data_IF_613675947162
#
_entry.id   IF_613675947162
#
_cell.length_a   1.000
_cell.length_b   1.000
_cell.length_c   1.000
_cell.angle_alpha   90.00
_cell.angle_beta   90.00
_cell.angle_gamma   90.00
#
_symmetry.space_group_name_H-M   'P 1'
#
loop_
_entity.id
_entity.type
_entity.pdbx_description
1 polymer ?
#
# COMPACT_ATOMS: atom_id res chain seq x y z
N UNK A 1 22.77 0.16 10.52
CA UNK A 1 21.34 1.26 10.23
C UNK A 1 20.48 0.33 10.30
N UNK A 2 18.86 0.57 10.08
CA UNK A 2 18.07 0.05 9.87
C UNK A 2 16.96 0.88 9.47
N UNK A 3 16.84 0.29 8.02
CA UNK A 3 16.13 0.52 6.79
C UNK A 3 14.71 -0.59 6.66
N UNK A 4 13.38 0.47 7.41
CA UNK A 4 11.93 -0.39 7.13
C UNK A 4 11.40 0.40 8.17
N UNK A 5 10.07 -0.46 8.08
CA UNK A 5 9.19 0.07 9.32
C UNK A 5 9.38 -0.49 10.75
N UNK A 6 8.79 -0.17 11.26
CA UNK A 6 8.97 -0.49 13.06
C UNK A 6 7.48 0.19 13.23
N UNK A 7 7.27 -1.24 14.80
CA UNK A 7 5.85 -0.73 15.18
C UNK A 7 5.64 -1.71 16.37
N UNK A 8 5.17 -0.81 17.58
CA UNK A 8 4.81 -1.41 19.16
C UNK A 8 6.38 -2.17 19.04
N UNK A 9 7.89 -1.63 19.20
CA UNK A 9 9.01 -2.00 19.88
C UNK A 9 9.00 -1.97 21.63
N UNK A 10 9.11 -2.74 22.41
CA UNK A 10 9.05 -3.17 23.79
C UNK A 10 10.61 -3.65 24.46
N UNK A 11 10.64 -3.14 24.99
CA UNK A 11 12.16 -3.29 26.15
C UNK A 11 11.37 -3.71 27.50
N UNK A 12 11.98 -4.90 27.87
CA UNK A 12 11.37 -4.98 29.58
C UNK A 12 12.75 -4.90 30.19
N UNK A 13 12.72 -4.41 31.09
CA UNK A 13 14.10 -4.40 31.92
C UNK A 13 13.94 -5.45 33.15
N UNK A 14 14.83 -6.15 33.49
CA UNK A 14 14.49 -6.58 34.64
C UNK A 14 14.39 -8.50 34.78
N UNK A 15 13.15 -8.20 33.31
CA UNK A 15 12.23 -9.93 33.44
C UNK A 15 12.12 -10.23 31.85
N UNK A 16 11.99 -11.51 31.85
CA UNK A 16 12.11 -12.04 30.95
C UNK A 16 10.71 -12.54 30.39
N UNK A 17 10.22 -11.88 29.46
CA UNK A 17 8.45 -12.39 28.96
C UNK A 17 8.71 -13.30 28.18
N UNK A 18 7.11 -14.06 27.67
CA UNK A 18 7.07 -15.04 27.24
C UNK A 18 6.29 -13.94 25.78
N UNK A 19 6.50 -14.27 24.26
CA UNK A 19 5.71 -13.98 23.29
C UNK A 19 4.49 -13.88 24.02
N UNK A 20 3.12 -14.42 24.29
CA UNK A 20 2.45 -14.43 24.39
C UNK A 20 1.73 -13.19 25.27
N UNK A 21 3.20 -12.12 25.95
CA UNK A 21 2.92 -11.14 26.93
C UNK A 21 2.48 -10.12 25.77
N UNK A 22 2.94 -10.12 24.24
CA UNK A 22 2.95 -9.13 23.16
C UNK A 22 2.00 -9.79 22.12
N UNK A 23 1.77 -10.86 21.86
CA UNK A 23 1.12 -11.38 20.93
C UNK A 23 0.45 -12.42 21.43
N UNK A 24 -0.91 -12.70 20.23
CA UNK A 24 -1.55 -13.82 20.13
C UNK A 24 -2.04 -14.74 19.02
N UNK A 25 -2.18 -15.80 18.59
CA UNK A 25 -2.69 -16.42 17.64
C UNK A 25 -4.25 -16.67 17.69
N UNK A 26 -4.68 -15.83 16.26
CA UNK A 26 -5.84 -15.30 16.18
C UNK A 26 -6.66 -17.19 16.27
N UNK A 27 -7.34 -17.22 16.65
CA UNK A 27 -8.49 -18.26 16.48
C UNK A 27 -8.77 -19.23 15.02
N UNK A 28 -9.18 -17.80 14.23
CA UNK A 28 -10.06 -17.95 13.54
C UNK A 28 -8.91 -18.30 12.23
N UNK A 29 -8.03 -17.59 12.10
CA UNK A 29 -7.07 -17.72 10.59
C UNK A 29 -6.02 -18.15 11.02
N UNK A 30 -5.40 -18.66 13.02
CA UNK A 30 -4.38 -19.43 12.78
C UNK A 30 -3.09 -18.13 12.74
N UNK A 31 -3.07 -16.92 12.39
CA UNK A 31 -2.21 -16.15 12.12
C UNK A 31 -1.70 -15.57 13.74
N UNK A 32 -0.14 -14.98 14.08
CA UNK A 32 -0.13 -14.67 15.22
C UNK A 32 -0.42 -13.69 14.69
N UNK A 33 -1.17 -12.56 15.96
CA UNK A 33 -0.79 -11.00 15.85
C UNK A 33 -1.10 -10.56 16.95
N UNK A 34 -0.09 -8.94 16.82
CA UNK A 34 -0.24 -8.25 18.16
C UNK A 34 -0.81 -7.82 18.96
N UNK A 35 -0.76 -8.24 20.36
CA UNK A 35 -1.91 -8.06 21.26
C UNK A 35 -1.16 -6.37 22.11
N UNK A 36 -1.85 -5.54 22.43
CA UNK A 36 -1.43 -4.31 23.36
C UNK A 36 -0.92 -5.27 24.67
N UNK A 37 0.26 -4.73 24.69
CA UNK A 37 0.61 -5.64 26.01
C UNK A 37 0.40 -4.86 27.66
N UNK A 38 -0.31 -5.88 28.45
CA UNK A 38 -1.25 -5.09 29.84
C UNK A 38 -0.37 -6.20 31.28
N UNK A 39 -0.47 -5.70 32.01
CA UNK A 39 0.24 -5.65 33.35
C UNK A 39 1.78 -6.61 33.02
N UNK A 40 2.56 -5.36 32.30
CA UNK A 40 3.83 -5.50 32.08
C UNK A 40 4.13 -4.75 33.19
N UNK A 41 5.10 -5.32 34.17
CA UNK A 41 6.31 -4.26 34.97
C UNK A 41 7.51 -3.89 34.02
N UNK A 42 7.77 -3.05 33.38
CA UNK A 42 8.30 -2.60 32.29
C UNK A 42 9.86 -2.30 32.92
N UNK A 43 9.74 -1.94 34.48
CA UNK A 43 11.40 -1.62 35.33
C UNK A 43 11.84 -0.05 34.35
N UNK A 44 13.01 0.27 35.34
CA UNK A 44 13.55 1.73 35.17
C UNK A 44 13.75 1.57 34.02
N UNK A 45 14.12 1.21 33.29
CA UNK A 45 14.87 1.15 32.00
C UNK A 45 13.92 0.62 30.50
N UNK A 46 13.27 0.12 30.92
CA UNK A 46 11.56 -0.41 29.91
C UNK A 46 10.83 0.65 29.57
N UNK A 47 10.40 0.17 28.15
CA UNK A 47 9.93 1.10 27.21
C UNK A 47 8.85 0.61 26.26
N UNK A 48 7.70 1.24 25.97
CA UNK A 48 7.40 0.39 25.33
C UNK A 48 6.67 1.72 23.64
N UNK A 49 7.23 1.94 22.61
CA UNK A 49 7.29 2.95 21.53
C UNK A 49 6.81 2.26 20.97
N UNK A 50 4.61 2.63 20.94
CA UNK A 50 3.96 2.66 19.61
C UNK A 50 3.72 3.17 18.35
N UNK A 51 4.65 4.17 18.61
CA UNK A 51 4.14 5.00 17.16
C UNK A 51 3.49 5.73 16.69
N UNK A 52 2.57 5.41 17.58
CA UNK A 52 0.73 5.74 17.53
C UNK A 52 0.61 7.54 16.97
N UNK A 53 1.84 8.42 17.71
CA UNK A 53 1.42 9.51 17.78
C UNK A 53 2.79 10.43 16.34
N UNK A 54 2.08 10.90 15.60
CA UNK A 54 2.67 11.20 14.54
C UNK A 54 3.57 12.92 14.88
N UNK A 55 3.20 13.61 16.26
CA UNK A 55 4.08 14.21 16.18
C UNK A 55 5.30 14.17 17.43
N UNK A 56 5.46 13.03 17.75
CA UNK A 56 6.23 12.54 18.62
C UNK A 56 5.91 10.77 18.49
N UNK A 57 6.73 10.28 17.35
CA UNK A 57 7.02 8.82 17.31
C UNK A 57 7.97 8.52 18.44
N UNK A 58 9.17 8.81 19.11
CA UNK A 58 9.50 8.24 20.28
C UNK A 58 9.04 8.32 21.45
N UNK A 59 7.62 8.38 21.21
CA UNK A 59 6.93 8.49 22.62
C UNK A 59 7.09 7.27 23.39
N UNK A 60 7.72 7.35 24.90
CA UNK A 60 7.47 6.06 25.54
C UNK A 60 5.80 6.02 26.40
N UNK A 61 5.17 4.79 26.38
CA UNK A 61 3.94 4.21 26.28
C UNK A 61 3.70 3.39 27.66
N UNK A 62 5.24 3.17 27.99
CA UNK A 62 5.36 2.24 29.17
C UNK A 62 4.67 2.75 30.70
N UNK A 63 4.80 4.17 30.54
CA UNK A 63 5.06 4.84 31.97
C UNK A 63 6.16 5.12 32.65
N UNK A 64 7.04 4.42 31.66
CA UNK A 64 8.26 5.04 32.84
C UNK A 64 8.95 5.86 31.75
N UNK A 65 8.41 6.67 31.48
CA UNK A 65 9.11 8.24 30.52
C UNK A 65 10.23 7.89 29.77
N UNK A 66 10.49 7.07 29.16
CA UNK A 66 11.88 6.49 28.52
C UNK A 66 12.05 7.00 27.35
N UNK A 67 11.43 8.42 26.56
CA UNK A 67 11.22 8.95 25.78
C UNK A 67 12.20 8.88 24.58
N UNK A 68 12.17 8.92 23.50
CA UNK A 68 13.27 8.32 22.35
C UNK A 68 13.35 10.00 21.15
N UNK A 69 14.14 10.36 21.18
CA UNK A 69 14.17 11.80 20.00
C UNK A 69 14.22 10.79 18.85
N UNK A 70 13.26 11.18 17.59
CA UNK A 70 13.68 10.85 16.57
C UNK A 70 15.26 11.62 15.92
N UNK A 71 15.41 11.24 14.96
CA UNK A 71 16.93 11.44 14.61
C UNK A 71 16.46 11.26 12.77
N UNK A 72 16.44 12.32 11.89
CA UNK A 72 16.73 11.83 10.74
C UNK A 72 14.68 11.94 9.99
N UNK A 73 14.10 12.21 9.00
CA UNK A 73 13.13 11.76 8.06
C UNK A 73 12.23 10.56 8.44
N UNK A 74 12.11 10.14 9.98
CA UNK A 74 11.36 9.47 10.26
C UNK A 74 9.60 9.82 9.71
N UNK A 75 8.71 8.71 9.37
CA UNK A 75 7.57 9.59 9.20
C UNK A 75 6.69 8.43 9.61
N UNK A 76 5.25 8.73 9.91
CA UNK A 76 4.55 7.72 10.32
C UNK A 76 3.53 6.88 9.10
N UNK A 77 3.57 5.81 8.84
CA UNK A 77 3.02 5.04 8.08
C UNK A 77 1.20 4.81 8.44
N UNK A 78 0.18 4.68 7.71
CA UNK A 78 -1.03 4.90 8.13
C UNK A 78 -1.03 3.13 8.98
N UNK A 79 -0.05 2.15 8.30
CA UNK A 79 -0.28 0.64 8.64
C UNK A 79 -0.01 0.78 10.26
N UNK A 80 -1.06 -0.44 10.56
CA UNK A 80 -1.17 -0.79 11.99
C UNK A 80 -0.77 -2.42 12.15
N UNK A 81 -0.96 -2.94 13.17
CA UNK A 81 -0.47 -4.25 13.35
C UNK A 81 -1.94 -5.44 13.09
N UNK A 82 -3.07 -3.89 13.55
CA UNK A 82 -3.98 -4.79 13.23
C UNK A 82 -4.55 -4.05 11.93
N UNK A 83 -4.31 -3.43 11.11
CA UNK A 83 -5.08 -3.16 9.70
C UNK A 83 -3.63 -2.43 9.01
N UNK A 84 -3.69 -3.32 7.63
CA UNK A 84 -2.57 -3.01 7.13
C UNK A 84 -3.11 -2.50 5.94
N UNK A 85 -2.74 -1.61 4.91
CA UNK A 85 -2.77 -1.26 3.94
C UNK A 85 -2.00 -1.48 2.91
N UNK A 86 -2.53 -2.07 1.79
CA UNK A 86 -1.63 -2.15 0.21
C UNK A 86 -0.94 -1.34 0.27
N UNK A 87 0.41 -1.29 0.07
CA UNK A 87 0.87 -0.16 -0.70
C UNK A 87 1.81 -1.24 -1.94
N UNK A 88 2.57 -0.16 -2.60
CA UNK A 88 3.15 -1.03 -4.09
C UNK A 88 4.16 -1.57 -3.88
N UNK A 89 4.43 -3.21 -4.21
CA UNK A 89 4.85 -4.42 -4.48
C UNK A 89 6.58 -4.25 -5.08
N UNK A 90 7.83 -3.51 -4.26
CA UNK A 90 9.33 -3.27 -4.97
C UNK A 90 9.66 -4.31 -5.44
N UNK A 91 9.28 -5.79 -5.30
CA UNK A 91 9.46 -7.31 -5.65
C UNK A 91 8.92 -7.56 -6.39
N UNK A 92 7.46 -6.62 -6.63
CA UNK A 92 6.85 -6.99 -8.32
C UNK A 92 7.05 -5.89 -9.07
N UNK A 93 8.38 -5.49 -9.41
CA UNK A 93 8.41 -4.19 -10.06
C UNK A 93 9.14 -4.64 -11.39
N UNK A 94 7.91 -5.00 -12.42
CA UNK A 94 8.74 -5.50 -13.39
C UNK A 94 8.92 -4.83 -14.82
N UNK A 95 10.16 -5.06 -15.28
CA UNK A 95 10.66 -4.16 -16.55
C UNK A 95 11.45 -3.40 -16.24
N UNK A 96 11.38 -2.50 -15.48
CA UNK A 96 12.25 -1.49 -15.65
C UNK A 96 12.29 -0.70 -14.17
N UNK A 97 13.61 -0.35 -14.20
CA UNK A 97 13.80 0.20 -12.60
C UNK A 97 12.87 1.62 -12.01
N UNK A 98 11.78 0.93 -11.72
CA UNK A 98 11.26 2.00 -10.52
C UNK A 98 11.44 2.81 -9.47
N UNK A 99 11.35 3.54 -8.66
CA UNK A 99 12.34 4.21 -7.78
C UNK A 99 10.68 4.00 -7.32
N UNK A 100 10.79 3.40 -5.74
CA UNK A 100 9.97 3.98 -4.94
C UNK A 100 9.92 4.65 -3.76
N UNK A 101 9.09 5.71 -2.88
CA UNK A 101 9.13 6.24 -1.93
C UNK A 101 7.69 6.22 -0.95
N UNK A 102 8.27 6.90 0.03
CA UNK A 102 7.22 7.29 1.06
C UNK A 102 6.69 6.15 1.78
N UNK A 103 7.55 4.88 1.98
CA UNK A 103 6.82 3.86 1.71
C UNK A 103 6.13 2.97 1.29
N UNK A 104 6.50 2.88 0.15
CA UNK A 104 6.02 2.35 -1.21
C UNK A 104 4.99 2.97 -1.53
N UNK A 105 4.30 3.63 -0.68
CA UNK A 105 2.75 4.13 -1.56
C UNK A 105 3.37 5.56 -2.70
N UNK A 106 4.43 5.81 -3.45
CA UNK A 106 4.75 6.48 -4.51
C UNK A 106 6.01 5.87 -5.33
N UNK A 107 5.58 6.10 -6.59
CA UNK A 107 6.30 5.12 -7.31
C UNK A 107 6.76 6.07 -8.43
N UNK A 108 8.09 6.57 -8.79
CA UNK A 108 8.19 6.84 -10.07
C UNK A 108 9.06 6.07 -11.11
N UNK A 109 8.33 5.88 -12.42
CA UNK A 109 8.82 5.48 -13.52
C UNK A 109 9.72 6.22 -14.60
N UNK A 110 10.39 5.51 -14.86
CA UNK A 110 11.79 5.72 -16.02
C UNK A 110 10.90 6.08 -17.28
N UNK A 111 11.49 7.41 -18.16
CA UNK A 111 10.68 7.19 -19.10
C UNK A 111 10.99 6.42 -20.19
N UNK A 112 10.50 5.73 -21.55
CA UNK A 112 10.42 4.98 -22.50
C UNK A 112 10.10 3.39 -22.38
N UNK A 113 9.59 2.91 -21.41
CA UNK A 113 9.06 1.11 -21.23
C UNK A 113 7.82 1.08 -20.22
N UNK A 114 7.27 0.22 -20.97
CA UNK A 114 6.29 -0.23 -19.83
C UNK A 114 6.90 -0.21 -18.54
N UNK A 115 6.47 0.32 -17.44
CA UNK A 115 6.99 -0.13 -15.92
C UNK A 115 5.67 -0.70 -15.39
N UNK A 116 5.69 -1.94 -14.62
CA UNK A 116 4.69 -2.39 -14.06
C UNK A 116 5.00 -2.49 -12.21
N UNK A 117 3.63 -2.38 -11.50
CA UNK A 117 4.20 -2.51 -10.58
C UNK A 117 2.38 -2.53 -9.73
N UNK A 118 2.27 -4.01 -9.25
CA UNK A 118 1.38 -4.71 -8.27
C UNK A 118 1.48 -4.12 -6.75
N UNK A 119 0.06 -4.02 -6.46
CA UNK A 119 0.24 -3.76 -4.74
C UNK A 119 0.25 -5.22 -4.26
N UNK A 120 0.99 -4.95 -2.80
CA UNK A 120 1.07 -6.19 -1.78
C UNK A 120 0.17 -6.80 -1.38
N UNK A 121 -1.63 -6.53 -1.73
CA UNK A 121 -2.25 -7.35 -1.34
C UNK A 121 -3.13 -7.91 -2.56
N UNK A 122 -3.20 -9.09 -2.42
CA UNK A 122 -3.96 -9.65 -3.46
C UNK A 122 -5.17 -10.00 -3.01
N UNK A 123 -6.59 -10.32 -3.46
CA UNK A 123 -8.19 -10.56 -3.36
C UNK A 123 -8.39 -11.70 -4.34
N UNK A 124 -9.66 -12.96 -3.71
CA UNK A 124 -10.48 -13.87 -4.31
C UNK A 124 -11.48 -13.48 -4.57
N UNK A 125 -12.16 -12.56 -3.20
CA UNK A 125 -13.48 -12.67 -2.91
C UNK A 125 -14.06 -11.53 -2.70
N UNK A 126 -14.86 -10.41 -2.13
CA UNK A 126 -15.35 -9.06 -1.41
C UNK A 126 -15.28 -7.93 -2.28
N UNK A 127 -14.93 -6.78 -1.52
CA UNK A 127 -15.53 -5.32 -2.29
C UNK A 127 -14.33 -4.66 -1.55
N UNK A 128 -14.12 -4.37 -2.51
CA UNK A 128 -12.55 -3.50 -2.58
C UNK A 128 -12.40 -1.95 -3.09
N UNK A 129 -11.85 -1.30 -3.05
CA UNK A 129 -11.33 0.16 -2.81
C UNK A 129 -9.77 0.86 -2.74
N UNK A 130 -9.16 1.38 -3.60
CA UNK A 130 -8.08 1.92 -3.74
C UNK A 130 -8.15 3.15 -4.58
N UNK A 131 -7.62 4.09 -4.25
CA UNK A 131 -7.00 5.26 -4.63
C UNK A 131 -5.55 5.79 -5.39
N UNK A 132 -5.22 6.13 -6.49
CA UNK A 132 -3.95 6.27 -7.00
C UNK A 132 -3.96 7.79 -7.11
N UNK A 133 -3.25 8.38 -6.76
CA UNK A 133 -2.71 10.25 -7.49
C UNK A 133 -1.70 10.33 -8.24
N UNK A 134 -2.18 10.59 -9.54
CA UNK A 134 -1.15 10.69 -10.46
C UNK A 134 -0.03 12.06 -9.99
N UNK A 135 1.03 12.15 -9.97
CA UNK A 135 1.83 13.05 -9.52
C UNK A 135 2.44 14.04 -10.40
N UNK A 136 2.73 13.26 -11.69
CA UNK A 136 3.15 14.13 -12.92
C UNK A 136 3.58 13.03 -13.78
N UNK A 137 4.07 13.46 -15.43
CA UNK A 137 4.37 12.44 -16.02
C UNK A 137 5.76 12.79 -16.67
N UNK A 138 6.25 11.95 -17.59
CA UNK A 138 7.57 13.05 -18.51
C UNK A 138 7.39 12.74 -19.88
N UNK A 139 7.20 13.58 -20.69
CA UNK A 139 7.17 13.80 -21.76
C UNK A 139 5.88 14.72 -22.21
N UNK A 140 5.43 14.62 -23.20
CA UNK A 140 4.13 15.19 -23.85
C UNK A 140 2.97 14.48 -24.03
N UNK A 141 3.03 12.89 -23.89
CA UNK A 141 2.49 11.84 -23.49
C UNK A 141 2.12 11.45 -21.91
N UNK A 142 0.70 11.50 -21.78
CA UNK A 142 0.65 10.67 -20.53
C UNK A 142 0.91 9.23 -20.83
N UNK A 143 0.85 8.31 -20.66
CA UNK A 143 1.04 7.02 -20.88
C UNK A 143 0.55 5.79 -19.77
N UNK A 144 0.08 6.59 -18.40
CA UNK A 144 -0.42 5.98 -17.40
C UNK A 144 -1.21 5.00 -17.09
N UNK A 145 -1.59 3.91 -16.49
CA UNK A 145 -2.39 2.93 -16.58
C UNK A 145 -2.80 2.91 -15.15
N UNK A 146 -4.09 2.58 -14.79
CA UNK A 146 -3.84 2.33 -13.40
C UNK A 146 -5.54 0.95 -13.07
N UNK A 147 -5.40 -0.23 -12.76
CA UNK A 147 -6.47 -1.49 -12.88
C UNK A 147 -6.17 -2.34 -12.19
N UNK A 148 -6.23 -3.22 -12.36
CA UNK A 148 -6.52 -4.98 -11.73
C UNK A 148 -6.03 -6.05 -13.00
N UNK A 149 -5.03 -6.66 -12.21
CA UNK A 149 -4.51 -7.76 -13.53
C UNK A 149 -4.60 -9.26 -12.00
N UNK A 150 -5.08 -10.29 -12.87
CA UNK A 150 -5.25 -11.71 -12.27
C UNK A 150 -3.58 -12.50 -12.20
N UNK A 151 -2.23 -11.91 -12.72
CA UNK A 151 -1.28 -12.13 -12.49
C UNK A 151 -0.31 -11.45 -13.07
N UNK A 152 0.66 -11.57 -12.34
CA UNK A 152 2.20 -10.87 -12.50
C UNK A 152 1.97 -10.47 -13.88
N UNK A 153 3.04 -9.07 -14.45
CA UNK A 153 2.48 -8.79 -15.33
C UNK A 153 4.45 -8.75 -15.78
N UNK A 154 4.65 -10.06 -16.85
CA UNK A 154 6.21 -10.32 -17.06
C UNK A 154 6.00 -9.80 -18.78
N UNK A 155 5.57 -9.24 -19.29
CA UNK A 155 5.38 -8.90 -20.77
C UNK A 155 6.61 -7.76 -20.78
N UNK A 156 7.46 -8.06 -21.80
CA UNK A 156 8.00 -6.75 -21.96
C UNK A 156 8.08 -5.66 -23.08
N UNK A 157 6.19 -6.36 -23.81
CA UNK A 157 5.76 -5.47 -24.57
C UNK A 157 4.31 -5.41 -24.67
N UNK A 158 3.75 -5.65 -23.65
CA UNK A 158 2.28 -5.45 -23.10
C UNK A 158 2.13 -4.56 -21.90
N UNK A 159 0.99 -4.21 -21.61
CA UNK A 159 0.75 -3.38 -20.66
C UNK A 159 -0.74 -3.82 -19.95
N UNK A 160 -0.91 -3.08 -18.89
CA UNK A 160 -2.10 -3.63 -18.17
C UNK A 160 -3.16 -3.18 -18.82
N UNK A 161 -4.48 -3.91 -18.95
CA UNK A 161 -5.42 -4.65 -20.13
C UNK A 161 -5.17 -4.73 -21.15
N UNK A 162 -3.83 -5.21 -21.19
CA UNK A 162 -3.16 -5.74 -22.57
C UNK A 162 -2.39 -7.15 -22.70
N UNK A 163 -3.31 -7.53 -21.12
CA UNK A 163 -2.64 -9.20 -20.76
C UNK A 163 -4.08 -9.66 -20.43
N UNK A 164 -4.54 -10.94 -20.62
CA UNK A 164 -5.34 -11.85 -19.92
C UNK A 164 -5.92 -11.58 -18.38
N UNK A 165 -6.90 -11.11 -18.00
CA UNK A 165 -7.51 -11.25 -16.63
C UNK A 165 -6.77 -9.74 -15.99
N UNK A 166 -5.99 -8.92 -16.72
CA UNK A 166 -6.22 -7.60 -16.78
C UNK A 166 -7.04 -6.86 -17.25
N UNK A 167 -7.42 -5.90 -16.67
CA UNK A 167 -8.43 -4.66 -17.11
C UNK A 167 -7.86 -2.82 -16.68
N UNK A 168 -8.32 -1.99 -17.25
CA UNK A 168 -7.63 -0.63 -17.17
C UNK A 168 -7.85 0.12 -17.51
N UNK A 169 -7.64 1.37 -16.74
CA UNK A 169 -8.26 2.92 -16.87
C UNK A 169 -6.72 3.60 -17.58
N UNK A 170 -6.64 4.01 -18.81
CA UNK A 170 -5.76 4.50 -19.29
C UNK A 170 -5.96 6.24 -18.87
N UNK A 171 -4.77 6.80 -19.10
CA UNK A 171 -4.77 8.70 -19.10
C UNK A 171 -5.33 9.01 -19.66
N UNK A 172 -5.34 8.49 -21.47
CA UNK A 172 -6.07 9.13 -22.53
C UNK A 172 -7.39 9.17 -22.20
N UNK A 173 -7.81 8.19 -21.51
CA UNK A 173 -9.60 8.31 -22.06
C UNK A 173 -9.97 7.05 -22.01
N UNK A 174 -9.26 5.89 -22.50
CA UNK A 174 -9.46 4.55 -22.60
C UNK A 174 -9.72 3.72 -21.66
N UNK A 175 -10.74 2.55 -21.80
CA UNK A 175 -10.54 1.00 -20.66
C UNK A 175 -10.15 -0.16 -21.83
N UNK A 176 -9.02 -0.46 -21.04
CA UNK A 176 -8.44 -1.90 -21.92
C UNK A 176 -8.79 -2.78 -21.27
N UNK A 177 -9.42 -3.87 -21.39
CA UNK A 177 -9.65 -5.05 -21.19
C UNK A 177 -9.28 -6.52 -21.69
N UNK A 178 -8.21 -6.89 -20.81
CA UNK A 178 -7.99 -8.21 -21.36
C UNK A 178 -7.35 -9.08 -22.61
N UNK A 179 -6.96 -8.11 -23.42
CA UNK A 179 -6.53 -8.39 -24.87
C UNK A 179 -6.00 -7.25 -25.57
N UNK A 180 -5.97 -5.96 -24.59
CA UNK A 180 -5.72 -4.86 -25.54
C UNK A 180 -6.91 -3.93 -25.81
N UNK A 181 -8.23 -4.64 -26.14
CA UNK A 181 -9.10 -4.24 -26.71
C UNK A 181 -9.77 -3.39 -26.04
N UNK A 182 -10.11 -1.95 -26.38
CA UNK A 182 -10.66 -0.64 -26.06
C UNK A 182 -12.48 -0.97 -25.96
N UNK A 183 -12.98 -0.90 -24.74
CA UNK A 183 -13.91 -1.37 -24.37
C UNK A 183 -14.90 0.20 -24.11
N UNK A 184 -14.42 1.20 -23.77
CA UNK A 184 -15.05 2.60 -23.32
C UNK A 184 -14.35 3.59 -23.81
N UNK A 185 -14.88 4.86 -23.64
CA UNK A 185 -14.03 6.04 -23.19
C UNK A 185 -14.63 6.35 -22.03
N UNK A 186 -13.25 7.39 -21.26
CA UNK A 186 -13.86 8.10 -20.21
C UNK A 186 -12.88 9.61 -20.34
N UNK A 187 -12.88 10.33 -19.56
CA UNK A 187 -12.57 11.62 -19.28
C UNK A 187 -10.73 11.28 -19.04
N UNK A 188 -10.07 11.80 -19.65
CA UNK A 188 -8.86 12.24 -19.64
C UNK A 188 -8.27 12.80 -18.10
N UNK A 189 -6.84 11.91 -17.60
CA UNK A 189 -6.44 12.09 -16.65
C UNK A 189 -5.06 12.68 -16.09
N UNK A 190 -4.62 14.04 -15.81
CA UNK A 190 -3.24 14.22 -15.58
C UNK A 190 -2.63 14.63 -14.22
N UNK A 191 -1.66 15.46 -14.11
CA UNK A 191 -1.20 15.55 -13.01
C UNK A 191 -2.34 16.34 -12.24
N UNK A 192 -2.11 15.64 -10.82
CA UNK A 192 -3.15 16.19 -9.68
C UNK A 192 -4.29 15.65 -9.80
N UNK A 193 -4.93 14.68 -10.27
CA UNK A 193 -6.24 14.17 -10.50
C UNK A 193 -5.87 12.83 -9.58
N UNK A 194 -7.22 12.40 -8.99
CA UNK A 194 -7.25 11.18 -7.93
C UNK A 194 -8.11 10.31 -8.81
N UNK A 195 -7.44 9.40 -9.37
CA UNK A 195 -8.40 7.84 -9.85
C UNK A 195 -8.66 6.99 -8.67
N UNK A 196 -10.11 6.82 -8.27
CA UNK A 196 -10.57 5.55 -7.76
C UNK A 196 -10.63 4.44 -8.14
N UNK A 197 -10.84 2.71 -7.98
CA UNK A 197 -10.43 1.77 -8.36
C UNK A 197 -11.66 0.88 -7.08
N UNK A 198 -12.73 0.89 -7.79
CA UNK A 198 -13.88 0.10 -7.22
C UNK A 198 -14.19 -1.77 -7.51
N UNK A 199 -13.36 -2.39 -6.64
CA UNK A 199 -13.56 -4.02 -7.20
C UNK A 199 -14.96 -4.28 -6.72
N UNK A 200 -15.65 -4.92 -7.35
CA UNK A 200 -16.26 -6.16 -6.82
C UNK A 200 -16.48 -7.46 -6.95
N UNK A 201 -15.25 -8.10 -6.84
CA UNK A 201 -15.31 -9.76 -7.15
C UNK A 201 -16.10 -10.64 -6.89
N UNK A 202 -17.33 -10.56 -6.07
CA UNK A 202 -18.49 -11.12 -5.69
C UNK A 202 -19.45 -11.09 -6.98
N UNK A 203 -19.46 -10.24 -7.22
CA UNK A 203 -20.22 -9.46 -8.65
C UNK A 203 -19.52 -9.59 -10.01
N UNK A 204 -18.04 -9.75 -10.11
CA UNK A 204 -17.02 -9.52 -11.09
C UNK A 204 -17.32 -8.10 -12.32
N UNK A 205 -17.42 -6.79 -11.13
CA UNK A 205 -17.38 -5.97 -11.53
C UNK A 205 -16.40 -5.24 -11.00
N UNK A 206 -15.44 -3.82 -11.99
CA UNK A 206 -14.87 -2.89 -11.56
C UNK A 206 -15.61 -1.73 -12.32
N UNK A 207 -15.07 -0.83 -11.37
CA UNK A 207 -15.62 0.75 -11.51
C UNK A 207 -14.27 1.67 -11.61
N UNK A 208 -14.25 2.67 -11.91
CA UNK A 208 -13.47 4.14 -11.83
C UNK A 208 -14.46 5.20 -11.28
N UNK A 209 -13.68 5.89 -10.83
CA UNK A 209 -13.80 7.18 -10.13
C UNK A 209 -12.83 8.30 -10.76
N UNK A 210 -12.82 9.25 -11.07
CA UNK A 210 -12.16 10.95 -11.36
C UNK A 210 -12.49 11.45 -10.13
N UNK A 211 -11.60 11.73 -9.15
CA UNK A 211 -11.86 13.16 -8.33
C UNK A 211 -13.09 12.68 -7.29
N UNK A 212 -13.24 11.70 -7.12
CA UNK A 212 -14.83 11.32 -6.53
C UNK A 212 -15.85 11.23 -7.32
N UNK A 213 -15.80 11.64 -8.99
CA UNK A 213 -17.00 11.49 -9.32
C UNK A 213 -16.74 10.07 -10.56
N UNK A 214 -17.47 9.28 -10.16
CA UNK A 214 -17.84 7.83 -10.96
C UNK A 214 -18.19 8.07 -12.24
N UNK A 215 -17.45 7.47 -13.22
CA UNK A 215 -17.36 7.38 -14.52
C UNK A 215 -18.77 6.50 -15.37
N UNK A 216 -19.22 7.34 -16.23
CA UNK A 216 -20.35 6.67 -16.62
C UNK A 216 -21.39 6.11 -15.95
N UNK A 217 -22.20 6.75 -15.05
CA UNK A 217 -22.70 6.35 -13.86
C UNK A 217 -22.88 5.23 -12.71
N UNK A 218 -21.42 4.88 -13.10
CA UNK A 218 -20.38 3.77 -12.23
C UNK A 218 -20.60 2.57 -13.03
#
# INVERSE_FOLDING_TARGET
YFDGYMNNVAFVDGTALTPTSFGETDSASGIWKFKTPSGVTWGTNGFHLKMDNSANLGLDSSGETNNFTLSGNGRQAKDTPTNVYATLNPLDNYYSASTFANGNTSQTTVASNYAGVASTLGMTSGKFYAECKQTGFSGSSNYNLIGITSSQNTSTTSFLGGLTGSASYYAQGEIYNGNGTNIGSMPTYTTNDIIGVVIDLDNNFIYWHKNGVYINSG
#
